data_IF_721753509812
#
_entry.id   IF_721753509812
#
_cell.length_a   1.000
_cell.length_b   1.000
_cell.length_c   1.000
_cell.angle_alpha   90.00
_cell.angle_beta   90.00
_cell.angle_gamma   90.00
#
_symmetry.space_group_name_H-M   'P 1'
#
loop_
_entity.id
_entity.type
_entity.pdbx_description
1 polymer ?
#
# COMPACT_ATOMS: atom_id res chain seq x y z
N UNK A 1 -13.67 -20.14 8.94
CA UNK A 1 -14.32 -19.24 8.71
C UNK A 1 -13.95 -17.83 8.97
N UNK A 2 -14.61 -17.32 10.47
CA UNK A 2 -14.41 -16.67 11.13
C UNK A 2 -13.91 -15.35 11.23
N UNK A 3 -12.22 -15.11 10.39
CA UNK A 3 -11.08 -14.12 10.36
C UNK A 3 -11.29 -13.15 9.71
N UNK A 4 -11.50 -13.45 8.43
CA UNK A 4 -11.33 -12.59 7.42
C UNK A 4 -12.83 -11.91 7.07
N UNK A 5 -13.89 -12.33 7.66
CA UNK A 5 -15.37 -11.34 7.68
C UNK A 5 -15.28 -10.29 8.84
N UNK A 6 -14.40 -10.43 9.96
CA UNK A 6 -14.41 -9.95 11.10
C UNK A 6 -12.89 -8.79 10.81
N UNK A 7 -12.02 -8.83 9.69
CA UNK A 7 -11.29 -8.41 9.65
C UNK A 7 -11.76 -7.04 8.36
N UNK A 8 -12.47 -7.75 7.48
CA UNK A 8 -13.01 -6.79 6.82
C UNK A 8 -14.10 -5.65 6.77
N UNK A 9 -14.87 -6.23 8.10
CA UNK A 9 -15.59 -5.10 8.79
C UNK A 9 -14.83 -4.06 9.74
N UNK A 10 -13.63 -4.78 10.33
CA UNK A 10 -13.32 -3.84 10.61
C UNK A 10 -12.18 -2.60 10.28
N UNK A 11 -11.58 -2.95 8.86
CA UNK A 11 -11.72 -2.02 8.06
C UNK A 11 -12.03 -0.92 7.38
N UNK A 12 -13.48 -1.48 7.02
CA UNK A 12 -13.96 -0.82 6.80
C UNK A 12 -15.37 0.39 8.19
N UNK A 13 -15.00 0.03 9.24
CA UNK A 13 -15.16 0.72 10.15
C UNK A 13 -14.23 1.48 10.82
N UNK A 14 -13.06 1.65 10.38
CA UNK A 14 -11.80 2.59 10.68
C UNK A 14 -11.60 3.31 9.31
N UNK A 15 -11.89 3.54 8.01
CA UNK A 15 -12.35 3.93 6.83
C UNK A 15 -13.23 4.97 7.17
N UNK A 16 -14.69 4.26 7.55
CA UNK A 16 -15.70 4.77 7.35
C UNK A 16 -16.21 5.87 8.74
N UNK A 17 -16.33 5.24 9.92
CA UNK A 17 -16.27 5.94 11.01
C UNK A 17 -15.72 6.53 11.74
N UNK A 18 -14.00 6.41 11.92
CA UNK A 18 -13.05 6.85 12.34
C UNK A 18 -12.55 7.97 10.68
N UNK A 19 -12.63 7.64 9.90
CA UNK A 19 -11.74 8.50 8.63
C UNK A 19 -10.47 8.71 8.81
N UNK A 20 -9.73 7.32 9.44
CA UNK A 20 -8.60 7.19 10.02
C UNK A 20 -7.54 6.62 9.05
N UNK A 21 -6.78 7.73 8.17
CA UNK A 21 -6.32 6.66 7.00
C UNK A 21 -5.02 5.93 7.69
N UNK A 22 -4.34 6.59 8.54
CA UNK A 22 -3.49 6.11 9.34
C UNK A 22 -3.04 4.93 9.74
N UNK A 23 -4.46 4.94 10.39
CA UNK A 23 -4.60 3.86 11.14
C UNK A 23 -5.11 2.44 10.53
N UNK A 24 -6.23 3.04 9.32
CA UNK A 24 -6.44 2.06 8.21
C UNK A 24 -5.31 1.10 7.71
N UNK A 25 -4.04 1.94 7.12
CA UNK A 25 -3.27 1.46 6.68
C UNK A 25 -2.23 0.36 7.55
N UNK A 26 -2.23 0.90 8.65
CA UNK A 26 -1.38 -0.04 9.71
C UNK A 26 -1.99 -1.25 9.95
N UNK A 27 -3.38 -1.33 10.26
CA UNK A 27 -4.68 -1.78 10.00
C UNK A 27 -3.95 -2.94 9.12
N UNK A 28 -4.40 -2.92 7.73
CA UNK A 28 -4.10 -3.44 6.68
C UNK A 28 -2.53 -3.84 6.45
N UNK A 29 -1.33 -3.55 6.91
CA UNK A 29 -0.06 -4.23 7.55
C UNK A 29 -0.28 -4.70 8.62
N UNK A 30 -0.86 -4.62 9.52
CA UNK A 30 -0.77 -6.01 10.61
C UNK A 30 -1.37 -7.41 10.18
N UNK A 31 -2.41 -7.16 9.39
CA UNK A 31 -3.13 -8.87 8.78
C UNK A 31 -2.08 -9.19 7.31
N UNK A 32 -1.70 -8.41 7.17
CA UNK A 32 -0.32 -8.75 5.84
C UNK A 32 -1.69 -9.55 5.05
N UNK A 33 -2.90 -8.88 4.67
CA UNK A 33 -3.71 -9.54 3.74
C UNK A 33 -3.75 -8.77 2.58
N UNK A 34 -4.01 -9.22 1.31
CA UNK A 34 -3.37 -8.68 0.02
C UNK A 34 -5.06 -8.06 -0.43
N UNK A 35 -6.14 -9.25 0.31
CA UNK A 35 -7.84 -8.58 0.11
C UNK A 35 -7.94 -7.21 0.64
N UNK A 36 -7.65 -7.29 1.69
CA UNK A 36 -7.35 -5.73 2.83
C UNK A 36 -6.92 -4.35 2.20
N UNK A 37 -5.67 -5.02 1.42
CA UNK A 37 -5.21 -4.06 0.92
C UNK A 37 -5.76 -3.60 -0.29
N UNK A 38 -6.66 -4.28 -1.32
CA UNK A 38 -7.31 -4.55 -2.32
C UNK A 38 -8.86 -3.08 -1.92
N UNK A 39 -9.03 -3.59 -0.76
CA UNK A 39 -10.64 -3.24 -0.23
C UNK A 39 -10.09 -1.55 -0.27
N UNK A 40 -8.93 -1.81 0.40
CA UNK A 40 -8.37 -0.12 0.86
C UNK A 40 -8.45 0.75 -0.28
N UNK A 41 -6.80 0.29 -1.14
CA UNK A 41 -7.14 0.82 -2.74
C UNK A 41 -8.78 1.43 -3.18
N UNK A 42 -9.34 0.39 -3.37
CA UNK A 42 -10.30 0.53 -3.98
C UNK A 42 -11.69 1.40 -3.22
N UNK A 43 -11.28 1.72 -2.08
CA UNK A 43 -12.34 3.19 -1.26
C UNK A 43 -11.43 4.36 -1.41
N UNK A 44 -9.75 3.75 -1.75
CA UNK A 44 -8.89 5.11 -1.57
C UNK A 44 -9.33 6.11 -2.90
N UNK A 45 -9.64 5.22 -4.25
CA UNK A 45 -9.47 5.57 -5.26
C UNK A 45 -9.85 7.28 -5.72
N UNK A 46 -11.29 7.73 -5.14
CA UNK A 46 -11.33 9.00 -4.77
C UNK A 46 -11.33 10.30 -3.48
N UNK A 47 -10.80 9.61 -3.15
CA UNK A 47 -10.16 10.63 -1.85
C UNK A 47 -8.54 11.13 -2.12
N UNK A 48 -8.11 11.88 -2.24
CA UNK A 48 -6.51 12.32 -2.37
C UNK A 48 -6.29 12.39 -1.19
N UNK A 49 -7.06 12.23 0.10
CA UNK A 49 -5.70 12.17 1.69
C UNK A 49 -5.83 11.02 1.39
N UNK A 50 -6.39 9.74 1.08
CA UNK A 50 -5.85 8.56 1.35
C UNK A 50 -5.03 7.51 -0.10
N UNK A 51 -5.33 8.68 -0.76
CA UNK A 51 -3.98 8.03 -1.88
C UNK A 51 -2.45 8.19 -1.39
N UNK A 52 -3.08 9.73 -0.93
CA UNK A 52 -1.25 10.75 -0.28
C UNK A 52 -1.08 9.54 0.85
N UNK A 53 -2.05 9.01 2.08
CA UNK A 53 -1.76 8.34 2.74
C UNK A 53 -0.95 7.06 2.31
N UNK A 54 -1.31 6.50 1.31
CA UNK A 54 -1.29 5.19 0.82
C UNK A 54 0.62 5.01 0.22
N UNK A 55 0.04 6.29 -0.37
CA UNK A 55 1.83 6.69 -1.43
C UNK A 55 2.98 6.99 -0.76
N UNK A 56 2.91 7.39 1.02
CA UNK A 56 4.00 7.42 1.90
C UNK A 56 3.97 6.33 3.10
N UNK A 57 3.05 5.63 3.18
CA UNK A 57 2.92 4.23 4.04
C UNK A 57 2.77 2.81 2.85
N UNK A 58 2.73 2.45 2.00
CA UNK A 58 2.32 1.60 1.27
C UNK A 58 3.85 0.56 1.83
N UNK A 59 4.71 0.96 1.64
CA UNK A 59 6.12 0.62 1.46
C UNK A 59 6.36 -0.75 0.35
N UNK A 60 6.49 -1.97 0.97
CA UNK A 60 6.80 -3.18 0.39
C UNK A 60 5.75 -4.14 0.33
N UNK A 61 4.70 -4.05 1.16
CA UNK A 61 3.26 -4.68 1.14
C UNK A 61 2.73 -5.08 0.07
N UNK A 62 2.35 -3.99 -1.28
CA UNK A 62 1.89 -3.78 -2.21
C UNK A 62 3.08 -3.45 -3.42
N UNK A 63 2.66 -3.84 -4.41
CA UNK A 63 2.95 -3.91 -5.71
C UNK A 63 2.50 -2.13 -6.05
N UNK A 64 3.65 -1.09 -5.88
CA UNK A 64 2.74 0.50 -5.96
C UNK A 64 1.80 0.65 -7.38
N UNK A 65 2.92 0.10 -8.47
CA UNK A 65 1.89 -0.19 -9.66
C UNK A 65 0.63 -0.15 -9.81
N UNK A 66 0.01 -0.83 -8.86
CA UNK A 66 -1.08 -1.28 -8.59
C UNK A 66 -2.21 0.32 -8.00
N UNK A 67 -1.36 1.16 -7.33
CA UNK A 67 -2.03 1.81 -7.01
C UNK A 67 -1.99 3.27 -7.54
N UNK A 68 -0.55 3.43 -8.21
CA UNK A 68 -0.51 4.62 -9.37
C UNK A 68 -1.74 4.45 -10.67
N UNK A 69 -2.00 3.64 -11.31
CA UNK A 69 -2.66 2.90 -12.34
C UNK A 69 -4.22 3.31 -11.46
N UNK A 70 -4.42 3.63 -10.27
CA UNK A 70 -5.70 3.77 -9.42
C UNK A 70 -6.02 5.25 -9.63
N UNK A 71 -4.93 6.24 -9.94
CA UNK A 71 -4.85 7.59 -9.69
C UNK A 71 -5.76 7.93 -10.89
N UNK A 72 -6.88 8.99 -10.96
CA UNK A 72 -7.76 9.53 -11.98
C UNK A 72 -7.21 10.75 -12.59
N UNK A 73 -6.74 10.92 -14.01
CA UNK A 73 -6.33 11.95 -14.77
C UNK A 73 -7.44 13.36 -13.94
N UNK A 74 -6.18 14.42 -13.63
CA UNK A 74 -7.21 15.66 -13.27
C UNK A 74 -7.35 15.49 -11.41
N UNK A 75 -6.94 14.40 -11.19
CA UNK A 75 -6.95 14.82 -9.56
C UNK A 75 -6.20 15.57 -8.95
N UNK A 76 -6.10 16.71 -8.21
CA UNK A 76 -5.47 17.26 -7.35
C UNK A 76 -5.31 16.16 -5.95
N UNK A 77 -3.50 16.12 -5.83
CA UNK A 77 -3.08 15.11 -5.02
C UNK A 77 -1.95 16.00 -4.48
N UNK A 78 -1.92 16.52 -3.33
CA UNK A 78 -0.41 16.84 -2.29
C UNK A 78 0.65 16.14 -2.63
N UNK A 79 1.66 17.02 -2.79
CA UNK A 79 3.02 16.45 -3.00
C UNK A 79 3.04 15.06 -4.01
N UNK A 80 2.14 14.79 -4.82
CA UNK A 80 2.02 13.54 -5.61
C UNK A 80 3.16 12.84 -6.26
N UNK A 81 4.05 14.09 -6.65
CA UNK A 81 5.30 13.86 -7.67
C UNK A 81 6.78 13.66 -6.31
N UNK A 82 6.66 13.47 -5.43
CA UNK A 82 7.40 13.84 -3.84
C UNK A 82 7.12 12.37 -3.86
N UNK A 83 5.82 11.76 -3.32
CA UNK A 83 5.41 10.41 -3.04
C UNK A 83 5.80 9.42 -4.06
N UNK A 84 5.41 9.87 -5.34
CA UNK A 84 6.00 8.99 -6.06
C UNK A 84 7.41 8.36 -6.78
N UNK A 85 8.51 9.46 -6.18
CA UNK A 85 9.71 9.31 -6.42
C UNK A 85 10.45 8.61 -5.28
N UNK A 86 9.71 9.08 -3.87
CA UNK A 86 10.10 7.80 -2.61
C UNK A 86 9.47 6.61 -3.41
N UNK A 87 8.16 6.21 -3.69
CA UNK A 87 7.74 4.72 -3.39
C UNK A 87 8.69 4.04 -4.75
N UNK A 88 8.98 4.62 -5.51
CA UNK A 88 9.56 3.86 -6.87
C UNK A 88 11.14 3.94 -6.34
N UNK A 89 11.64 4.66 -5.81
CA UNK A 89 13.29 4.32 -5.29
C UNK A 89 12.86 3.29 -3.61
N UNK A 90 12.07 3.33 -3.23
CA UNK A 90 11.98 2.54 -2.09
C UNK A 90 11.53 0.82 -2.84
N UNK A 91 11.36 1.38 -3.48
CA UNK A 91 10.86 -0.01 -4.34
C UNK A 91 12.27 -0.80 -5.24
N UNK A 92 12.45 0.23 -6.29
CA UNK A 92 14.24 0.10 -6.61
C UNK A 92 15.15 -0.86 -5.70
N UNK A 93 15.02 -0.15 -4.49
CA UNK A 93 16.06 -0.69 -3.54
C UNK A 93 15.97 -2.08 -3.08
N UNK A 94 14.76 -2.09 -2.72
CA UNK A 94 14.28 -3.79 -2.81
C UNK A 94 14.46 -5.11 -3.79
N UNK A 95 13.89 -4.65 -4.61
CA UNK A 95 14.49 -5.76 -5.93
C UNK A 95 16.08 -5.81 -6.18
N UNK A 96 16.79 -4.41 -6.01
CA UNK A 96 18.11 -5.10 -6.12
C UNK A 96 18.98 -5.44 -4.80
N UNK A 97 18.40 -5.79 -3.31
CA UNK A 97 18.34 -6.60 -2.33
C UNK A 97 18.17 -7.70 -2.29
N UNK A 98 17.05 -7.77 -3.02
CA UNK A 98 16.39 -9.67 -3.69
C UNK A 98 17.37 -10.18 -4.67
N UNK A 99 17.61 -9.80 -5.79
CA UNK A 99 19.00 -9.97 -6.87
C UNK A 99 20.22 -10.67 -5.73
N UNK A 100 20.64 -9.51 -5.26
CA UNK A 100 21.62 -9.99 -4.37
C UNK A 100 21.50 -10.75 -3.06
N UNK A 101 20.75 -11.21 -2.74
CA UNK A 101 20.70 -12.48 -1.62
C UNK A 101 20.01 -13.55 -2.52
N UNK A 102 19.77 -13.66 -3.70
CA UNK A 102 19.45 -14.39 -4.88
C UNK A 102 20.84 -14.99 -5.49
N UNK A 103 21.27 -14.02 -5.91
CA UNK A 103 23.23 -14.46 -6.20
C UNK A 103 23.55 -14.38 -5.38
N UNK A 104 23.66 -14.10 -4.00
CA UNK A 104 24.77 -15.20 -2.48
C UNK A 104 24.05 -16.50 -2.33
N UNK A 105 23.02 -16.52 -2.74
CA UNK A 105 22.18 -17.92 -2.66
C UNK A 105 22.88 -19.15 -3.44
N UNK A 106 23.32 -18.66 -4.79
CA UNK A 106 24.00 -19.57 -5.71
C UNK A 106 25.02 -19.90 -5.63
N UNK A 107 26.14 -19.16 -4.59
CA UNK A 107 27.64 -19.35 -5.08
C UNK A 107 27.80 -20.40 -3.90
N UNK A 108 26.89 -20.57 -3.40
CA UNK A 108 27.24 -21.48 -1.79
C UNK A 108 27.11 -22.87 -2.21
N UNK A 109 26.93 -23.23 -3.36
CA UNK A 109 27.07 -25.09 -3.64
C UNK A 109 28.37 -25.07 -4.80
#
# INVERSE_FOLDING_TARGET
LSRMGNSRSALKMIMEELHDVDKAIEFAKEQDDGELWEDLILYSIDKPPFITGLLNNIGTHVDPILLIHRIKEGMEIPNLRDSLVKILQDYNLQVTITVFQDAGSFYRT
#
